data_IF_441308522974
#
_entry.id   IF_441308522974
#
_cell.length_a   1.000
_cell.length_b   1.000
_cell.length_c   1.000
_cell.angle_alpha   90.00
_cell.angle_beta   90.00
_cell.angle_gamma   90.00
#
_symmetry.space_group_name_H-M   'P 1'
#
loop_
_entity.id
_entity.type
_entity.pdbx_description
1 polymer ?
#
# COMPACT_ATOMS: atom_id res chain seq x y z
N UNK A 1 -6.26 -15.06 37.17
CA UNK A 1 -5.20 -14.98 35.84
C UNK A 1 -4.87 -13.75 35.58
N UNK A 2 -3.69 -12.99 36.01
CA UNK A 2 -3.44 -11.70 35.44
C UNK A 2 -2.39 -11.87 33.95
N UNK A 3 -2.66 -10.74 33.49
CA UNK A 3 -1.94 -10.26 32.19
C UNK A 3 -0.61 -10.27 32.61
N UNK A 4 0.08 -10.98 31.08
CA UNK A 4 1.95 -10.96 31.45
C UNK A 4 2.12 -9.86 31.20
N UNK A 5 2.97 -9.25 31.88
CA UNK A 5 3.33 -7.95 31.98
C UNK A 5 4.67 -8.09 31.08
N UNK A 6 5.30 -9.13 31.20
CA UNK A 6 6.67 -9.52 30.20
C UNK A 6 6.18 -9.45 28.38
N UNK A 7 5.25 -10.09 28.70
CA UNK A 7 4.93 -9.60 26.83
C UNK A 7 4.98 -7.98 26.44
N UNK A 8 4.02 -7.60 27.27
CA UNK A 8 3.27 -5.99 27.34
C UNK A 8 5.08 -5.51 27.14
N UNK A 9 6.05 -5.07 27.97
CA UNK A 9 7.25 -4.82 28.17
C UNK A 9 8.41 -5.14 26.95
N UNK A 10 7.75 -6.86 26.29
CA UNK A 10 8.78 -7.05 25.13
C UNK A 10 8.41 -6.15 23.59
N UNK A 11 6.86 -5.75 23.66
CA UNK A 11 6.17 -5.07 22.98
C UNK A 11 6.28 -3.97 22.52
N UNK A 12 6.38 -3.22 23.84
CA UNK A 12 7.37 -1.60 24.20
C UNK A 12 8.48 -1.65 23.68
N UNK A 13 9.64 -2.93 24.15
CA UNK A 13 10.55 -2.64 23.42
C UNK A 13 11.18 -2.78 21.74
N UNK A 14 10.02 -4.02 21.28
CA UNK A 14 10.71 -4.05 20.16
C UNK A 14 9.49 -3.54 19.11
N UNK A 15 8.85 -2.19 19.40
CA UNK A 15 7.78 -1.72 18.80
C UNK A 15 7.49 -0.39 19.06
N UNK A 16 8.22 0.25 19.97
CA UNK A 16 8.32 1.56 20.00
C UNK A 16 6.67 2.05 20.93
N UNK A 17 6.32 1.49 21.30
CA UNK A 17 4.76 1.30 22.01
C UNK A 17 5.36 1.60 23.39
N UNK A 18 4.41 2.74 23.81
CA UNK A 18 4.60 3.45 25.18
C UNK A 18 3.99 2.60 25.80
N UNK A 19 4.98 1.73 26.54
CA UNK A 19 3.95 0.96 27.74
C UNK A 19 2.63 1.60 28.40
N UNK A 20 2.33 2.70 28.80
CA UNK A 20 1.27 3.55 29.12
C UNK A 20 0.26 3.36 28.10
N UNK A 21 0.70 3.52 27.20
CA UNK A 21 -0.61 3.60 25.48
C UNK A 21 -1.17 1.85 25.87
N UNK A 22 -0.04 0.95 25.35
CA UNK A 22 -0.89 -0.27 26.31
C UNK A 22 -1.85 -0.49 26.75
N UNK A 23 -1.97 -0.25 28.52
CA UNK A 23 -2.40 -0.35 29.38
C UNK A 23 -3.61 0.09 29.18
N UNK A 24 -4.04 1.43 29.03
CA UNK A 24 -5.31 1.99 28.38
C UNK A 24 -6.36 1.36 27.10
N UNK A 25 -5.19 1.14 25.77
CA UNK A 25 -5.68 0.00 25.09
C UNK A 25 -6.59 -1.14 25.90
N UNK A 26 -5.78 -1.93 26.39
CA UNK A 26 -5.99 -3.20 27.07
C UNK A 26 -7.49 -2.59 27.98
N UNK A 27 -7.17 -1.93 28.87
CA UNK A 27 -8.25 -1.66 29.86
C UNK A 27 -9.57 -1.18 28.83
N UNK A 28 -9.42 -0.59 27.94
CA UNK A 28 -11.01 -0.59 26.92
C UNK A 28 -10.83 -1.79 26.11
N UNK A 29 -10.02 -2.45 26.27
CA UNK A 29 -10.62 -3.99 25.55
C UNK A 29 -11.18 -4.48 26.25
N UNK A 30 -10.89 -4.67 27.80
CA UNK A 30 -11.34 -5.19 29.26
C UNK A 30 -12.77 -5.07 29.10
N UNK A 31 -12.83 -3.61 28.98
CA UNK A 31 -13.87 -3.23 29.56
C UNK A 31 -15.25 -3.19 28.42
N UNK A 32 -14.75 -3.33 27.39
CA UNK A 32 -15.84 -4.13 26.30
C UNK A 32 -16.09 -5.32 26.40
N UNK A 33 -15.23 -5.90 26.61
CA UNK A 33 -15.13 -7.47 26.94
C UNK A 33 -16.18 -7.67 28.17
N UNK A 34 -16.23 -7.18 29.33
CA UNK A 34 -17.42 -6.92 30.25
C UNK A 34 -18.26 -6.53 29.82
N UNK A 35 -18.66 -5.22 29.53
CA UNK A 35 -20.28 -5.00 28.76
C UNK A 35 -21.03 -5.87 27.81
N UNK A 36 -20.10 -7.66 26.99
CA UNK A 36 -20.44 -8.13 26.46
C UNK A 36 -20.82 -9.28 27.11
N UNK A 37 -19.98 -9.73 28.00
CA UNK A 37 -20.41 -10.78 29.13
C UNK A 37 -21.39 -10.34 29.77
N UNK A 38 -21.71 -9.44 30.28
CA UNK A 38 -22.92 -9.01 31.54
C UNK A 38 -24.04 -8.57 30.96
N UNK A 39 -24.02 -7.66 29.95
CA UNK A 39 -25.37 -7.71 29.44
C UNK A 39 -25.91 -8.16 28.28
N UNK A 40 -26.62 -8.81 27.75
CA UNK A 40 -27.36 -9.14 26.63
C UNK A 40 -27.56 -7.97 25.53
N UNK A 41 -27.27 -6.80 25.65
CA UNK A 41 -27.66 -5.62 24.92
C UNK A 41 -26.29 -5.13 24.95
N UNK A 42 -25.27 -5.53 25.64
CA UNK A 42 -24.01 -5.27 25.69
C UNK A 42 -23.73 -3.27 26.20
N UNK A 43 -24.99 -3.17 27.00
CA UNK A 43 -24.54 -1.63 27.61
C UNK A 43 -23.58 -2.14 28.78
N UNK A 44 -22.82 -0.95 28.92
CA UNK A 44 -21.77 0.00 29.86
C UNK A 44 -22.86 0.47 31.05
N UNK A 45 -22.54 -0.13 32.86
CA UNK A 45 -22.90 1.26 33.04
C UNK A 45 -22.35 2.44 33.23
N UNK A 46 -23.11 3.71 33.28
CA UNK A 46 -22.45 5.07 33.05
C UNK A 46 -21.43 4.87 33.70
N UNK A 47 -19.95 5.69 33.78
CA UNK A 47 -18.96 5.88 34.47
C UNK A 47 -18.10 4.35 34.65
N UNK A 48 -18.78 3.66 34.01
CA UNK A 48 -17.50 1.41 34.19
C UNK A 48 -16.05 1.95 34.14
N UNK A 49 -15.21 1.35 34.69
CA UNK A 49 -13.96 1.58 33.80
C UNK A 49 -13.42 0.52 34.41
N UNK A 50 -12.14 -0.02 33.56
CA UNK A 50 -11.27 -1.41 34.11
C UNK A 50 -10.18 -0.63 34.27
N UNK A 51 -9.47 -1.45 34.91
CA UNK A 51 -7.67 -1.33 35.84
C UNK A 51 -7.17 -2.71 35.67
N UNK A 52 -5.84 -2.10 34.78
CA UNK A 52 -4.91 -2.79 34.98
C UNK A 52 -3.50 -2.43 35.89
N UNK A 53 -3.13 -3.48 36.82
CA UNK A 53 -2.24 -3.18 37.53
C UNK A 53 -0.98 -3.30 37.17
N UNK A 54 -0.36 -2.54 37.28
CA UNK A 54 1.38 -2.52 36.32
C UNK A 54 2.21 -2.60 36.84
N UNK A 55 2.40 -3.64 38.04
CA UNK A 55 2.77 -4.64 38.92
C UNK A 55 2.44 -5.83 38.99
N UNK A 56 1.73 -5.79 38.82
CA UNK A 56 1.06 -7.48 39.32
C UNK A 56 0.73 -8.08 38.04
N UNK A 57 -0.31 -7.25 36.87
CA UNK A 57 -0.69 -7.72 36.24
C UNK A 57 -2.25 -7.88 36.39
N UNK A 58 -3.21 -7.39 37.30
CA UNK A 58 -4.12 -7.88 37.90
C UNK A 58 -4.61 -6.84 37.12
N UNK A 59 -6.51 -7.54 37.09
CA UNK A 59 -7.10 -6.33 36.23
C UNK A 59 -8.37 -6.72 36.85
N UNK A 60 -9.21 -5.15 37.17
CA UNK A 60 -10.45 -4.95 37.78
C UNK A 60 -11.37 -4.23 36.73
N UNK A 61 -12.33 -4.52 37.32
CA UNK A 61 -13.44 -3.43 36.45
C UNK A 61 -14.14 -3.10 37.76
N UNK A 62 -14.71 -1.74 37.57
CA UNK A 62 -15.36 -0.75 38.76
C UNK A 62 -16.15 0.01 38.25
N UNK A 63 -17.23 -0.32 39.05
CA UNK A 63 -18.92 0.35 38.79
C UNK A 63 -19.03 1.04 39.63
N UNK A 64 -19.56 2.66 39.32
CA UNK A 64 -19.78 3.76 40.05
C UNK A 64 -21.12 3.47 41.00
N UNK A 65 -21.10 3.44 41.78
CA UNK A 65 -21.86 3.86 43.13
C UNK A 65 -22.67 4.78 43.22
N UNK A 66 -24.06 5.21 42.86
CA UNK A 66 -24.53 6.05 42.43
C UNK A 66 -26.19 6.29 44.10
N UNK A 67 -26.08 7.69 44.35
CA UNK A 67 -27.01 7.48 45.08
C UNK A 67 -28.64 7.79 44.41
N UNK A 68 -29.66 7.98 45.65
CA UNK A 68 -30.90 8.12 45.21
C UNK A 68 -30.82 9.87 44.25
N UNK A 69 -30.10 10.62 43.64
CA UNK A 69 -29.87 11.66 43.15
C UNK A 69 -29.38 11.04 42.37
N UNK A 70 -28.65 10.39 41.81
CA UNK A 70 -27.72 9.64 41.05
C UNK A 70 -26.61 10.23 40.76
N UNK A 71 -26.07 10.81 41.81
CA UNK A 71 -24.45 11.44 42.41
C UNK A 71 -23.87 10.20 42.65
N UNK A 72 -22.52 10.21 41.95
CA UNK A 72 -21.21 9.14 42.31
C UNK A 72 -20.53 9.59 43.78
N UNK A 73 -20.75 8.37 44.67
CA UNK A 73 -20.63 8.22 45.67
C UNK A 73 -19.62 7.17 46.19
N UNK A 74 -19.31 6.57 45.18
CA UNK A 74 -17.99 5.78 45.21
C UNK A 74 -18.25 4.83 43.80
N UNK A 75 -17.13 3.84 44.00
CA UNK A 75 -16.87 2.73 42.81
C UNK A 75 -17.05 1.26 44.04
N UNK A 76 -17.72 0.57 43.27
CA UNK A 76 -17.42 -0.53 43.35
C UNK A 76 -16.50 -1.67 42.75
N UNK A 77 -16.24 -2.69 42.94
CA UNK A 77 -15.40 -3.85 42.12
C UNK A 77 -16.65 -4.89 41.84
N UNK A 78 -16.79 -5.10 40.15
CA UNK A 78 -17.54 -5.82 39.87
C UNK A 78 -17.11 -6.86 38.79
N UNK A 79 -15.82 -7.12 38.99
CA UNK A 79 -14.87 -7.94 37.99
C UNK A 79 -15.79 -9.73 38.60
N UNK A 80 -16.38 -10.22 37.23
CA UNK A 80 -17.12 -11.26 37.59
C UNK A 80 -16.16 -12.68 37.80
N UNK A 81 -16.63 -13.44 38.59
CA UNK A 81 -15.80 -15.35 38.79
C UNK A 81 -15.22 -15.40 37.19
N UNK A 82 -14.37 -16.10 37.38
CA UNK A 82 -13.26 -16.53 36.06
C UNK A 82 -13.53 -15.31 34.70
N UNK A 83 -13.67 -14.59 35.06
CA UNK A 83 -13.46 -13.24 33.80
C UNK A 83 -12.00 -12.94 33.82
N UNK A 84 -10.71 -13.75 34.38
CA UNK A 84 -9.58 -13.50 34.03
C UNK A 84 -9.18 -13.83 33.02
N UNK A 85 -9.23 -15.35 32.28
CA UNK A 85 -9.63 -15.57 30.44
C UNK A 85 -9.70 -14.92 29.70
N UNK A 86 -10.81 -14.00 29.76
CA UNK A 86 -11.95 -13.30 29.01
C UNK A 86 -11.14 -11.98 28.50
N UNK A 87 -10.72 -11.63 30.22
CA UNK A 87 -9.56 -10.47 29.91
C UNK A 87 -8.56 -10.70 29.03
N UNK A 88 -7.64 -11.65 29.52
CA UNK A 88 -6.63 -12.37 28.93
C UNK A 88 -6.61 -12.23 27.59
N UNK A 89 -7.76 -12.55 26.76
CA UNK A 89 -8.22 -13.07 25.43
C UNK A 89 -8.06 -11.75 24.81
N UNK A 90 -9.31 -10.61 25.26
CA UNK A 90 -9.15 -9.16 25.02
C UNK A 90 -7.88 -8.45 24.59
N UNK A 91 -7.15 -8.72 26.07
CA UNK A 91 -5.95 -7.81 26.28
C UNK A 91 -5.31 -8.08 25.08
N UNK A 92 -5.10 -10.00 24.49
CA UNK A 92 -3.90 -10.19 23.28
C UNK A 92 -4.69 -9.97 21.99
N UNK A 93 -5.93 -10.14 21.89
CA UNK A 93 -6.53 -9.61 20.60
C UNK A 93 -6.19 -7.97 20.74
N UNK A 94 -6.18 -7.19 21.43
CA UNK A 94 -6.33 -6.19 20.97
C UNK A 94 -4.54 -5.59 20.65
N UNK A 95 -3.49 -5.85 21.61
CA UNK A 95 -2.14 -6.09 21.46
C UNK A 95 -1.73 -6.41 20.39
N UNK A 96 -2.70 -7.51 19.83
CA UNK A 96 -2.27 -7.97 18.11
C UNK A 96 -2.79 -7.27 17.43
N UNK A 97 -3.83 -6.35 17.48
CA UNK A 97 -4.63 -5.64 16.43
C UNK A 97 -3.76 -4.34 16.56
N UNK A 98 -3.34 -3.52 17.88
CA UNK A 98 -2.39 -2.18 17.59
C UNK A 98 -0.97 -2.96 16.71
N UNK A 99 -0.29 -3.59 17.19
CA UNK A 99 1.11 -4.59 16.49
C UNK A 99 0.87 -4.40 14.67
N UNK A 100 -0.66 -5.01 14.34
CA UNK A 100 -0.83 -5.06 12.97
C UNK A 100 -1.52 -3.49 12.41
N UNK A 101 -1.66 -2.67 13.05
CA UNK A 101 -1.90 -1.23 12.72
C UNK A 101 -0.86 -0.68 12.10
N UNK A 102 0.40 -0.88 13.57
CA UNK A 102 1.63 -0.16 13.33
C UNK A 102 2.20 -0.69 12.19
N UNK A 103 2.45 -1.90 12.03
CA UNK A 103 3.12 -2.47 10.74
C UNK A 103 2.35 -2.34 9.20
N UNK A 104 0.98 -2.02 9.51
CA UNK A 104 0.21 -1.22 8.33
C UNK A 104 0.35 0.02 7.86
N UNK A 105 0.48 0.94 9.20
CA UNK A 105 0.63 2.36 8.84
C UNK A 105 1.98 2.64 8.32
N UNK A 106 3.19 1.68 9.22
CA UNK A 106 4.33 1.42 8.16
C UNK A 106 4.75 1.42 6.93
N UNK A 107 3.88 0.37 6.40
CA UNK A 107 3.97 -0.23 5.21
C UNK A 107 3.18 1.12 4.55
N UNK A 108 2.37 1.70 4.53
CA UNK A 108 1.57 2.61 4.17
C UNK A 108 2.52 3.82 3.69
N UNK A 109 3.08 4.48 4.94
CA UNK A 109 4.13 5.23 4.58
C UNK A 109 5.38 4.88 3.84
N UNK A 110 5.93 4.01 3.69
CA UNK A 110 6.70 3.10 2.40
C UNK A 110 6.38 3.33 0.94
N UNK A 111 5.28 3.12 1.11
CA UNK A 111 4.33 3.00 -0.35
C UNK A 111 3.76 4.20 -0.99
N UNK A 112 3.49 4.80 0.40
CA UNK A 112 2.58 6.08 -0.54
C UNK A 112 3.90 7.06 -1.30
N UNK A 113 5.43 7.16 -0.53
CA UNK A 113 6.48 7.89 -1.39
C UNK A 113 6.45 7.22 -3.24
N UNK A 114 6.01 6.32 -3.22
CA UNK A 114 6.14 5.30 -4.69
C UNK A 114 4.94 5.05 -5.42
N UNK A 115 3.62 5.91 -4.97
CA UNK A 115 2.76 6.28 -5.97
C UNK A 115 2.97 7.30 -6.80
N UNK A 116 2.70 6.34 -8.22
CA UNK A 116 3.42 7.07 -9.74
C UNK A 116 4.66 6.67 -10.04
N UNK A 117 5.04 5.39 -9.23
CA UNK A 117 6.19 5.11 -9.59
C UNK A 117 6.39 4.03 -10.54
N UNK A 118 7.45 3.27 -10.69
CA UNK A 118 7.56 1.80 -10.98
C UNK A 118 8.23 1.00 -9.91
N UNK A 119 7.61 -0.42 -9.14
CA UNK A 119 8.08 -1.31 -8.43
C UNK A 119 8.20 -2.36 -9.33
N UNK A 120 9.39 -3.64 -8.91
CA UNK A 120 9.26 -4.60 -9.13
C UNK A 120 8.63 -5.41 -8.14
N UNK A 121 7.47 -7.03 -8.77
CA UNK A 121 7.55 -7.92 -7.28
C UNK A 121 7.24 -9.27 -8.36
N UNK A 122 6.77 -10.34 -7.57
CA UNK A 122 6.60 -11.51 -7.95
C UNK A 122 5.08 -11.57 -8.00
N UNK A 123 4.77 -12.01 -8.88
CA UNK A 123 3.17 -12.69 -9.29
C UNK A 123 2.49 -14.11 -8.26
N UNK A 124 1.62 -13.62 -7.36
CA UNK A 124 1.05 -14.23 -6.52
C UNK A 124 -0.70 -14.68 -6.91
N UNK A 125 -0.54 -16.10 -6.86
CA UNK A 125 -2.51 -16.45 -7.39
C UNK A 125 -3.16 -16.07 -6.10
N UNK A 126 -3.98 -15.34 -6.25
CA UNK A 126 -4.99 -15.62 -5.22
C UNK A 126 -6.44 -16.33 -5.58
N UNK A 127 -7.47 -16.50 -4.85
CA UNK A 127 -8.27 -17.27 -4.72
C UNK A 127 -9.57 -16.71 -6.03
N UNK A 128 -9.15 -15.42 -6.69
CA UNK A 128 -9.92 -15.07 -7.97
C UNK A 128 -8.99 -15.00 -8.73
N UNK A 129 -9.30 -15.65 -10.15
CA UNK A 129 -8.10 -15.95 -11.34
C UNK A 129 -8.16 -15.02 -11.72
N UNK A 130 -9.13 -13.67 -11.75
CA UNK A 130 -9.01 -12.78 -12.28
C UNK A 130 -8.28 -11.30 -11.47
N UNK A 131 -8.27 -11.68 -10.40
CA UNK A 131 -7.33 -10.33 -9.67
C UNK A 131 -5.77 -11.46 -9.25
N UNK A 132 -4.88 -10.20 -9.99
CA UNK A 132 -3.68 -10.81 -10.07
C UNK A 132 -3.14 -9.63 -8.71
N UNK A 133 -2.66 -10.73 -7.52
CA UNK A 133 -1.51 -10.13 -6.38
C UNK A 133 -0.24 -10.38 -7.03
N UNK A 134 0.63 -9.45 -6.73
CA UNK A 134 1.94 -8.71 -7.15
C UNK A 134 2.71 -8.48 -5.28
N UNK A 135 3.31 -9.51 -5.10
CA UNK A 135 4.35 -9.15 -3.80
C UNK A 135 5.50 -8.35 -4.00
N UNK A 136 5.41 -7.43 -3.22
CA UNK A 136 6.29 -6.61 -2.99
C UNK A 136 7.09 -6.67 -1.99
N UNK A 137 7.05 -7.37 -1.50
CA UNK A 137 8.04 -8.14 -0.37
C UNK A 137 7.30 -7.54 1.14
N UNK A 138 7.08 -6.37 1.38
CA UNK A 138 6.50 -6.02 2.21
C UNK A 138 5.12 -6.39 2.62
N UNK A 139 4.30 -6.14 1.06
CA UNK A 139 3.06 -5.94 1.07
C UNK A 139 2.66 -6.81 -0.15
N UNK A 140 1.36 -7.46 -0.52
CA UNK A 140 0.90 -7.48 -1.84
C UNK A 140 -0.05 -6.49 -2.34
N UNK A 141 0.17 -6.26 -3.30
CA UNK A 141 -0.45 -5.07 -4.13
C UNK A 141 -1.33 -6.10 -5.05
N UNK A 142 -2.53 -5.38 -5.59
CA UNK A 142 -3.44 -6.18 -6.72
C UNK A 142 -3.65 -5.32 -8.27
N UNK A 143 -3.15 -6.02 -8.72
CA UNK A 143 -3.65 -5.63 -9.92
C UNK A 143 -4.28 -6.20 -10.66
N UNK A 144 -5.22 -5.11 -10.96
CA UNK A 144 -7.25 -5.39 -10.64
C UNK A 144 -7.08 -6.04 -12.58
N UNK A 145 -8.55 -6.14 -12.54
CA UNK A 145 -8.67 -6.93 -14.45
C UNK A 145 -8.53 -5.43 -15.01
N UNK A 146 -9.20 -4.68 -14.92
CA UNK A 146 -8.73 -3.13 -15.54
C UNK A 146 -7.39 -2.12 -16.13
N UNK A 147 -6.37 -2.82 -14.96
CA UNK A 147 -5.02 -2.33 -15.13
C UNK A 147 -4.26 -3.63 -15.76
N UNK A 148 -4.94 -4.33 -16.17
CA UNK A 148 -3.87 -5.79 -16.84
C UNK A 148 -4.34 -5.88 -18.25
N UNK A 149 -3.27 -5.48 -18.89
CA UNK A 149 -2.88 -5.93 -20.44
C UNK A 149 -3.57 -6.97 -21.00
N UNK A 150 -4.61 -6.60 -21.88
CA UNK A 150 -5.25 -7.53 -22.76
C UNK A 150 -4.57 -8.69 -23.18
N UNK A 151 -4.33 -9.90 -22.80
CA UNK A 151 -3.73 -10.70 -23.82
C UNK A 151 -1.98 -11.18 -23.31
N UNK A 152 -2.02 -10.51 -21.88
CA UNK A 152 -0.87 -10.59 -21.64
C UNK A 152 -1.28 -11.53 -20.27
N UNK A 153 -0.48 -12.91 -19.98
CA UNK A 153 -0.27 -13.45 -19.07
C UNK A 153 0.57 -13.53 -17.75
N UNK A 154 -0.35 -13.60 -16.23
CA UNK A 154 0.28 -13.39 -15.22
C UNK A 154 0.63 -14.79 -14.60
N UNK A 155 1.24 -15.59 -14.88
CA UNK A 155 1.98 -17.27 -14.35
C UNK A 155 2.35 -16.85 -12.99
N UNK A 156 2.17 -17.35 -11.85
CA UNK A 156 2.30 -17.38 -10.58
C UNK A 156 3.87 -17.46 -10.38
N UNK A 157 4.69 -16.93 -9.92
CA UNK A 157 6.30 -17.05 -9.57
C UNK A 157 6.75 -15.96 -10.12
N UNK A 158 6.55 -15.31 -11.81
CA UNK A 158 6.87 -14.90 -12.51
C UNK A 158 7.22 -13.32 -11.99
N UNK A 159 8.29 -12.65 -12.02
CA UNK A 159 8.59 -11.69 -12.05
C UNK A 159 7.99 -10.32 -13.11
N UNK A 160 7.75 -8.92 -12.36
CA UNK A 160 7.36 -7.74 -13.56
C UNK A 160 7.99 -6.94 -13.07
N UNK A 161 7.87 -5.88 -13.75
CA UNK A 161 7.40 -4.29 -13.28
C UNK A 161 6.17 -3.80 -13.27
N UNK A 162 5.36 -3.14 -12.22
CA UNK A 162 4.34 -2.65 -12.49
C UNK A 162 4.00 -1.28 -11.87
N UNK A 163 3.55 -0.24 -12.44
CA UNK A 163 3.12 0.85 -11.99
C UNK A 163 2.31 1.03 -10.74
N UNK A 164 2.96 1.98 -10.15
CA UNK A 164 1.37 2.20 -8.47
C UNK A 164 0.77 3.54 -8.66
N UNK A 165 -0.57 2.95 -8.48
CA UNK A 165 -1.73 4.05 -9.26
C UNK A 165 -2.43 4.47 -8.16
N UNK A 166 -2.41 3.47 -6.58
CA UNK A 166 -2.91 3.85 -5.87
C UNK A 166 -2.49 3.86 -4.69
N UNK A 167 -2.52 4.23 -3.35
CA UNK A 167 -1.60 3.54 -1.84
C UNK A 167 -2.46 4.26 -1.17
N UNK A 168 -3.63 3.04 -0.41
CA UNK A 168 -4.70 3.52 0.33
C UNK A 168 -5.06 2.86 1.45
N UNK A 169 -5.47 2.87 2.80
CA UNK A 169 -5.79 2.53 3.81
C UNK A 169 -7.42 1.57 3.51
N UNK A 170 -7.05 -0.07 3.40
CA UNK A 170 -8.36 -0.35 3.08
C UNK A 170 -8.98 -1.20 4.53
N UNK A 171 -9.82 -1.97 4.06
CA UNK A 171 -10.72 -2.70 5.45
C UNK A 171 -9.48 -3.51 6.02
N UNK A 172 -8.99 -4.13 5.66
CA UNK A 172 -7.74 -5.31 5.79
C UNK A 172 -6.73 -4.94 6.20
N UNK A 173 -6.38 -3.70 6.04
CA UNK A 173 -4.84 -2.72 6.40
C UNK A 173 -4.75 -2.50 4.82
N UNK A 174 -3.47 -1.86 4.36
CA UNK A 174 -2.72 -1.15 3.44
C UNK A 174 -3.17 -1.85 1.96
N UNK A 175 -3.83 -1.20 1.04
CA UNK A 175 -4.33 -1.48 -0.19
C UNK A 175 -3.55 -0.50 -1.38
N UNK A 176 -2.42 -1.37 -2.05
CA UNK A 176 -1.61 -1.28 -3.26
C UNK A 176 -2.55 -1.32 -4.52
N UNK A 177 -3.04 -0.21 -5.21
CA UNK A 177 -3.69 -0.87 -6.61
C UNK A 177 -1.83 -0.54 -7.60
N UNK A 178 -2.13 -1.25 -8.28
CA UNK A 178 -1.16 -1.54 -9.60
C UNK A 178 -1.20 -1.18 -11.21
N UNK A 179 -0.58 -1.49 -11.69
CA UNK A 179 -0.99 -1.59 -13.46
C UNK A 179 0.01 -1.89 -13.81
N UNK A 180 -0.45 -2.09 -15.19
CA UNK A 180 0.77 -2.75 -16.30
C UNK A 180 -0.35 -1.93 -17.56
N UNK A 181 -1.31 -1.68 -17.54
CA UNK A 181 -1.82 -0.53 -18.76
C UNK A 181 -1.68 0.72 -18.48
N UNK A 182 -1.16 1.51 -17.77
CA UNK A 182 -0.56 2.97 -17.18
C UNK A 182 0.41 3.78 -18.18
N UNK A 183 0.33 4.13 -18.65
CA UNK A 183 0.98 5.11 -20.00
C UNK A 183 2.10 5.66 -18.90
N UNK A 184 2.50 5.89 -17.53
CA UNK A 184 3.63 5.90 -16.67
C UNK A 184 4.67 5.12 -16.35
N UNK A 185 4.11 3.83 -16.61
CA UNK A 185 5.03 2.45 -16.81
C UNK A 185 6.08 2.68 -17.72
N UNK A 186 5.47 3.31 -19.12
CA UNK A 186 6.85 3.04 -19.74
C UNK A 186 7.52 4.24 -19.78
N UNK A 187 7.05 5.39 -19.44
CA UNK A 187 8.07 6.36 -18.72
C UNK A 187 9.30 5.97 -17.72
N UNK A 188 8.63 5.18 -17.10
CA UNK A 188 9.29 4.77 -15.68
C UNK A 188 10.55 4.10 -16.28
N UNK A 189 10.08 2.89 -17.32
CA UNK A 189 11.29 2.12 -17.91
C UNK A 189 11.48 2.79 -18.40
N UNK A 190 11.45 3.81 -19.51
CA UNK A 190 12.29 4.42 -20.43
C UNK A 190 13.56 5.34 -19.07
N UNK A 191 12.80 5.99 -18.25
CA UNK A 191 13.86 6.51 -17.17
C UNK A 191 14.72 5.67 -16.74
N UNK A 192 14.47 4.11 -16.39
CA UNK A 192 15.67 3.41 -15.92
C UNK A 192 16.64 2.73 -16.81
N UNK A 193 15.97 2.77 -18.11
CA UNK A 193 17.00 2.10 -19.23
C UNK A 193 17.62 2.99 -20.31
N UNK A 194 17.05 4.57 -19.81
CA UNK A 194 17.86 5.52 -20.57
C UNK A 194 18.39 6.88 -19.72
N UNK A 195 19.64 6.81 -19.33
CA UNK A 195 20.47 7.67 -18.37
C UNK A 195 20.10 9.36 -19.15
N UNK A 196 20.28 9.61 -20.33
CA UNK A 196 19.45 10.68 -20.29
C UNK A 196 18.14 11.04 -19.89
N UNK A 197 17.35 10.42 -20.00
CA UNK A 197 15.99 10.90 -19.58
C UNK A 197 15.97 10.82 -17.93
N UNK A 198 16.53 9.65 -17.12
CA UNK A 198 17.06 10.26 -15.84
C UNK A 198 17.59 11.40 -15.48
N UNK A 199 18.38 11.80 -15.74
CA UNK A 199 18.95 13.31 -15.59
C UNK A 199 18.30 14.35 -16.44
N UNK A 200 17.28 13.99 -16.87
CA UNK A 200 16.32 14.88 -17.55
C UNK A 200 16.79 15.78 -18.67
N UNK A 201 18.02 15.25 -19.63
CA UNK A 201 18.80 15.53 -20.68
C UNK A 201 18.23 15.12 -21.75
N UNK A 202 17.29 14.43 -21.78
CA UNK A 202 15.90 14.34 -23.02
C UNK A 202 14.69 13.96 -22.00
N UNK A 203 13.53 14.52 -22.17
CA UNK A 203 12.35 14.72 -21.77
C UNK A 203 11.41 13.71 -22.81
N UNK A 204 10.47 12.87 -22.32
CA UNK A 204 9.64 12.32 -22.92
C UNK A 204 8.07 13.76 -23.03
N UNK A 205 8.06 14.22 -23.75
CA UNK A 205 6.79 15.43 -23.76
C UNK A 205 5.77 14.62 -23.98
N UNK A 206 5.62 13.80 -24.86
CA UNK A 206 4.17 13.50 -25.20
C UNK A 206 3.99 11.53 -25.34
N UNK A 207 2.97 10.86 -25.37
CA UNK A 207 2.87 9.93 -24.79
C UNK A 207 1.46 9.31 -25.22
N UNK A 208 1.59 8.38 -26.26
CA UNK A 208 0.12 7.48 -26.47
C UNK A 208 0.19 5.95 -26.13
N UNK A 209 -0.79 5.50 -25.74
CA UNK A 209 -0.40 3.86 -25.33
C UNK A 209 -1.29 3.55 -25.71
N UNK A 210 -1.60 2.02 -26.78
CA UNK A 210 -2.66 1.06 -26.58
C UNK A 210 -1.76 -0.18 -26.32
N UNK A 211 -2.19 -0.22 -24.91
CA UNK A 211 -1.26 -1.19 -23.53
C UNK A 211 -1.37 -2.56 -24.12
N UNK A 212 -0.49 -3.27 -24.60
CA UNK A 212 0.12 -4.89 -25.11
C UNK A 212 0.24 -4.36 -26.85
N UNK A 213 0.02 -3.33 -27.34
CA UNK A 213 0.27 -3.35 -28.81
C UNK A 213 0.94 -2.44 -29.10
N UNK A 214 0.61 -0.96 -29.43
CA UNK A 214 1.59 -0.22 -29.82
C UNK A 214 1.61 1.10 -28.27
N UNK A 215 2.75 1.70 -28.37
CA UNK A 215 3.25 3.30 -27.50
C UNK A 215 3.95 3.87 -29.04
N UNK A 216 3.36 4.99 -28.84
CA UNK A 216 3.97 6.36 -29.54
C UNK A 216 4.67 6.71 -28.61
N UNK A 217 5.91 7.36 -28.26
CA UNK A 217 6.58 9.01 -27.53
C UNK A 217 7.38 9.58 -28.36
N UNK A 218 7.21 10.86 -28.08
CA UNK A 218 7.71 12.04 -28.50
C UNK A 218 9.05 12.28 -27.56
N UNK A 219 9.68 13.06 -27.81
CA UNK A 219 11.47 13.32 -27.26
C UNK A 219 11.85 14.28 -27.68
N UNK A 220 12.28 15.06 -26.77
CA UNK A 220 13.03 16.04 -26.79
C UNK A 220 14.59 16.14 -25.93
N UNK A 221 15.11 16.79 -26.72
CA UNK A 221 16.61 17.20 -25.63
C UNK A 221 17.08 18.42 -25.48
N UNK A 222 17.26 18.91 -24.35
CA UNK A 222 17.51 19.92 -23.61
C UNK A 222 18.81 20.64 -24.50
N UNK A 223 19.62 19.96 -24.30
CA UNK A 223 20.56 20.37 -25.16
C UNK A 223 20.59 19.54 -27.06
N UNK A 224 20.73 20.74 -27.73
CA UNK A 224 20.54 20.48 -28.97
C UNK A 224 22.01 19.22 -29.60
N UNK A 225 23.19 19.52 -28.69
CA UNK A 225 24.32 18.55 -29.17
C UNK A 225 23.62 17.10 -29.09
N UNK A 226 22.50 16.97 -28.22
CA UNK A 226 21.94 15.49 -27.53
C UNK A 226 20.65 14.96 -29.01
N UNK A 227 21.49 13.47 -29.81
CA UNK A 227 20.07 13.04 -29.80
C UNK A 227 19.02 12.85 -29.21
N UNK A 228 17.66 12.57 -29.44
CA UNK A 228 16.84 12.42 -27.89
C UNK A 228 16.37 11.24 -28.50
N UNK A 229 15.94 10.62 -29.72
CA UNK A 229 15.46 9.97 -30.57
C UNK A 229 16.80 8.60 -30.45
N UNK A 230 17.68 8.97 -31.01
CA UNK A 230 19.20 8.28 -30.77
C UNK A 230 19.39 7.28 -29.19
N UNK A 231 19.21 8.41 -28.45
CA UNK A 231 19.63 8.51 -26.84
C UNK A 231 18.46 7.23 -26.50
N UNK A 232 17.04 6.94 -26.81
CA UNK A 232 16.07 6.36 -26.63
C UNK A 232 16.24 5.30 -27.49
N UNK A 233 16.62 5.15 -28.47
CA UNK A 233 16.78 3.54 -29.20
C UNK A 233 18.09 3.33 -28.45
N UNK A 234 19.27 3.91 -28.79
CA UNK A 234 20.62 2.73 -27.90
C UNK A 234 20.99 2.47 -28.97
N UNK A 235 22.63 1.95 -28.61
CA UNK A 235 22.94 1.40 -29.59
C UNK A 235 22.43 -0.49 -30.41
N UNK A 236 21.99 -0.02 -31.42
CA UNK A 236 21.49 -1.40 -32.12
C UNK A 236 20.46 -1.47 -32.17
N UNK A 237 19.32 -0.49 -31.09
CA UNK A 237 17.74 -0.54 -30.81
C UNK A 237 18.31 -1.11 -28.97
N UNK A 238 18.99 -1.19 -28.51
CA UNK A 238 19.15 -2.24 -26.98
C UNK A 238 18.07 -1.83 -26.50
N UNK A 239 18.53 -0.18 -25.76
CA UNK A 239 17.41 0.42 -24.79
C UNK A 239 16.14 0.26 -24.77
N UNK A 240 15.17 0.08 -26.20
CA UNK A 240 13.82 0.32 -26.69
C UNK A 240 13.53 -1.23 -26.95
N UNK A 241 14.48 -2.06 -27.30
CA UNK A 241 14.17 -3.22 -27.08
C UNK A 241 13.82 -3.99 -25.78
N UNK A 242 14.88 -3.23 -24.51
CA UNK A 242 14.70 -3.98 -23.44
C UNK A 242 13.30 -3.40 -22.97
N UNK A 243 12.84 -2.23 -23.17
CA UNK A 243 11.78 -1.50 -22.49
C UNK A 243 10.49 -2.72 -23.67
N UNK A 244 10.71 -2.72 -24.54
CA UNK A 244 9.52 -3.85 -25.44
C UNK A 244 9.37 -5.35 -25.09
N UNK A 245 10.36 -5.69 -24.14
CA UNK A 245 10.62 -6.95 -23.76
C UNK A 245 9.84 -7.16 -22.48
N UNK A 246 10.13 -5.77 -21.90
CA UNK A 246 9.66 -5.87 -20.29
C UNK A 246 8.01 -5.46 -20.66
N UNK A 247 7.54 -4.78 -21.42
CA UNK A 247 6.26 -4.43 -22.27
C UNK A 247 5.39 -5.50 -23.01
N UNK A 248 6.00 -7.07 -22.79
CA UNK A 248 5.60 -8.25 -23.36
C UNK A 248 5.13 -7.97 -25.13
N UNK A 249 6.48 -7.35 -25.79
CA UNK A 249 6.22 -7.16 -27.31
C UNK A 249 5.76 -5.96 -27.44
N UNK A 250 4.79 -4.91 -26.83
CA UNK A 250 4.19 -4.05 -27.38
C UNK A 250 5.13 -3.47 -27.94
N UNK A 251 5.15 -2.93 -29.17
CA UNK A 251 5.44 -2.26 -30.03
C UNK A 251 5.92 -0.50 -29.99
N UNK A 252 6.70 -0.06 -29.99
CA UNK A 252 7.61 1.17 -29.12
C UNK A 252 7.84 2.16 -30.58
N UNK A 253 6.92 3.21 -31.22
CA UNK A 253 7.68 4.57 -32.28
C UNK A 253 8.28 5.20 -31.09
N UNK A 254 9.16 5.83 -31.47
CA UNK A 254 9.98 6.97 -31.02
C UNK A 254 10.05 8.05 -32.34
N UNK A 255 9.53 9.05 -31.59
CA UNK A 255 9.51 10.16 -32.57
C UNK A 255 9.90 11.26 -32.40
N UNK A 256 10.48 12.41 -33.00
CA UNK A 256 11.14 13.84 -32.43
C UNK A 256 9.98 14.67 -32.27
N UNK A 257 10.11 15.61 -31.24
CA UNK A 257 9.22 16.37 -30.93
C UNK A 257 9.34 17.47 -31.36
N UNK A 258 8.51 18.66 -32.28
CA UNK A 258 8.65 19.61 -33.06
C UNK A 258 7.32 20.64 -32.06
N UNK A 259 8.48 21.68 -31.62
CA UNK A 259 6.81 23.06 -31.76
C UNK A 259 6.08 23.83 -32.38
N UNK A 260 6.83 23.28 -34.23
CA UNK A 260 5.73 23.39 -34.68
C UNK A 260 5.04 22.39 -35.38
N UNK A 261 3.59 22.16 -35.30
CA UNK A 261 2.47 21.53 -35.02
C UNK A 261 2.54 20.25 -36.46
N UNK A 262 2.62 21.36 -37.32
CA UNK A 262 2.75 20.53 -38.61
C UNK A 262 3.84 19.67 -38.90
N UNK A 263 5.27 20.07 -38.07
CA UNK A 263 6.16 19.04 -38.35
C UNK A 263 5.90 17.89 -36.99
N UNK A 264 5.40 18.20 -36.23
CA UNK A 264 5.17 17.52 -35.31
C UNK A 264 4.27 16.15 -35.53
N UNK A 265 2.86 16.60 -36.28
CA UNK A 265 2.02 15.37 -36.64
C UNK A 265 2.93 14.70 -37.86
N UNK A 266 3.64 15.71 -38.91
CA UNK A 266 4.44 14.21 -39.58
C UNK A 266 5.20 13.72 -39.03
N UNK A 267 6.16 13.66 -37.77
CA UNK A 267 6.99 12.98 -37.38
C UNK A 267 5.76 11.91 -36.52
N UNK A 268 4.59 12.27 -35.94
CA UNK A 268 3.88 11.34 -35.14
C UNK A 268 3.44 10.48 -36.29
N UNK A 269 3.14 10.60 -37.53
CA UNK A 269 2.57 9.92 -38.45
C UNK A 269 3.64 8.76 -38.99
N UNK A 270 5.01 9.03 -38.75
CA UNK A 270 6.24 7.54 -38.15
C UNK A 270 5.43 6.32 -37.91
N UNK A 271 5.72 5.27 -39.26
CA UNK A 271 6.40 5.14 -40.10
C UNK A 271 5.98 5.41 -41.46
N UNK A 272 4.71 6.88 -41.70
CA UNK A 272 4.08 6.57 -42.84
C UNK A 272 4.92 7.81 -43.45
N UNK A 273 4.70 7.45 -44.44
CA UNK A 273 5.16 8.94 -45.18
C UNK A 273 4.24 9.92 -45.59
N UNK A 274 3.94 11.06 -45.30
CA UNK A 274 3.04 12.91 -45.20
C UNK A 274 3.77 13.00 -46.78
N UNK A 275 2.51 13.43 -47.14
CA UNK A 275 2.60 14.05 -48.57
C UNK A 275 2.11 15.48 -49.05
N UNK A 276 1.06 15.85 -48.03
CA UNK A 276 0.69 17.26 -47.55
C UNK A 276 0.05 17.31 -46.09
#
# INVERSE_FOLDING_TARGET
MDIDLGLLRTVEREREIPFDELVRIIEQAILTAYAKHTSPDGELPDGARAELDRKTGHVAVFIPLTDETGAVIGEEESTPEDFGRIAAFAAKQVISQRLRDIADDQVLGEFRGKEGDIVAGVIQQGPNPRMVHVDLGAVEAILPPEEQVAGEEYPHGARLRVYVTSVSKGLKGPQITVSRTHPGLVRKLFALEVPEIASGLVEITSLAREAGHRTKIAVIAKDPAINAKGACIGEMGRRVRAVTEELGGEKIDIVDFDPELAKFVANALSPAKVTS
#
